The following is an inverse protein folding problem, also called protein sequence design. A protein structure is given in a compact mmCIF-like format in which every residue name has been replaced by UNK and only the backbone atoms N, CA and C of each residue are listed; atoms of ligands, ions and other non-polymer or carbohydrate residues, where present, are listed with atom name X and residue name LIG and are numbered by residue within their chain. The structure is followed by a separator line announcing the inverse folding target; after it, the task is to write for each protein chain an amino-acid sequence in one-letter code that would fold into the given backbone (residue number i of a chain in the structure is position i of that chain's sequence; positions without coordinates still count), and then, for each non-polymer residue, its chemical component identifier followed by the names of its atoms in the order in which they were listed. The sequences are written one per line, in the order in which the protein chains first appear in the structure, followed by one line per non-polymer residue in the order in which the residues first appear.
data_IF_397034338659
#
_entry.id   IF_397034338659
#
_cell.length_a   1.000
_cell.length_b   1.000
_cell.length_c   1.000
_cell.angle_alpha   90.00
_cell.angle_beta   90.00
_cell.angle_gamma   90.00
#
_symmetry.space_group_name_H-M   'P 1'
#
loop_
_entity.id
_entity.type
_entity.pdbx_description
1 polymer ?
#
# COMPACT_ATOMS: atom_id res chain seq x y z
N UNK A 1 -4.76 33.55 17.60
CA UNK A 1 -5.91 32.94 18.47
C UNK A 1 -6.47 33.77 19.11
N UNK A 2 -7.95 34.62 19.01
CA UNK A 2 -7.98 35.93 19.85
C UNK A 2 -9.42 35.16 20.97
N UNK A 3 -10.05 34.08 20.96
CA UNK A 3 -11.10 33.82 21.52
C UNK A 3 -10.27 32.01 22.45
N UNK A 4 -10.50 32.04 23.70
CA UNK A 4 -9.98 30.77 24.19
C UNK A 4 -11.55 29.97 23.95
N UNK A 5 -11.34 29.24 24.05
CA UNK A 5 -12.71 28.10 24.24
C UNK A 5 -12.56 26.95 25.72
N UNK A 6 -13.53 27.05 26.01
CA UNK A 6 -13.98 25.74 27.32
C UNK A 6 -12.45 24.64 27.24
N UNK A 7 -12.16 23.90 26.03
CA UNK A 7 -11.17 23.00 25.95
C UNK A 7 -9.97 23.14 25.77
N UNK A 8 -9.55 24.42 25.23
CA UNK A 8 -8.36 24.48 25.23
C UNK A 8 -7.84 24.61 23.46
N UNK A 9 -6.85 24.97 22.78
CA UNK A 9 -6.09 25.01 21.57
C UNK A 9 -6.10 23.59 21.13
N UNK A 10 -7.15 23.31 19.92
CA UNK A 10 -6.83 22.13 19.14
C UNK A 10 -8.57 21.88 18.82
N UNK A 11 -9.34 22.49 19.64
CA UNK A 11 -10.91 22.03 18.73
C UNK A 11 -11.18 22.49 17.93
N UNK A 12 -11.62 21.96 17.11
CA UNK A 12 -12.23 22.44 15.61
C UNK A 12 -10.87 22.47 13.76
N UNK A 13 -9.70 22.31 15.02
CA UNK A 13 -8.44 22.10 14.09
C UNK A 13 -8.05 20.75 13.64
N UNK A 14 -8.27 20.60 12.51
CA UNK A 14 -8.52 19.27 11.56
C UNK A 14 -7.17 18.30 11.61
N UNK A 15 -6.13 19.30 11.65
CA UNK A 15 -4.34 19.26 11.63
C UNK A 15 -4.31 18.08 13.41
N UNK A 16 -5.00 18.84 13.83
CA UNK A 16 -4.70 18.70 15.71
C UNK A 16 -5.97 17.47 15.72
N UNK A 17 -7.05 17.47 15.33
CA UNK A 17 -8.49 16.54 16.02
C UNK A 17 -8.10 15.52 14.95
N UNK A 18 -7.86 15.51 14.33
CA UNK A 18 -8.09 14.16 12.87
C UNK A 18 -6.74 13.56 12.59
N UNK A 19 -5.60 14.50 13.11
CA UNK A 19 -4.53 13.76 12.15
C UNK A 19 -3.15 14.02 13.63
N UNK A 20 -3.85 13.78 14.06
CA UNK A 20 -3.11 13.84 15.59
C UNK A 20 -1.77 14.75 15.67
N UNK A 21 -1.71 16.16 14.95
CA UNK A 21 -0.74 16.74 14.77
C UNK A 21 -0.54 17.52 16.12
N UNK A 22 -0.18 17.87 17.18
CA UNK A 22 0.16 18.02 18.45
C UNK A 22 0.56 20.20 18.44
N UNK A 23 0.59 20.89 19.17
CA UNK A 23 1.21 22.37 19.04
C UNK A 23 2.38 21.74 19.66
N UNK A 24 3.42 22.81 19.09
CA UNK A 24 4.39 22.77 19.50
C UNK A 24 4.58 23.21 21.06
N UNK A 25 5.11 22.25 21.99
CA UNK A 25 5.04 23.19 23.49
C UNK A 25 5.34 24.51 23.74
N UNK A 26 6.57 25.19 23.21
CA UNK A 26 6.99 26.45 23.25
C UNK A 26 5.81 27.37 22.89
N UNK A 27 5.03 27.14 22.60
CA UNK A 27 4.26 28.13 21.98
C UNK A 27 2.53 27.73 22.76
N UNK A 28 2.03 26.46 22.83
CA UNK A 28 0.87 26.12 23.72
C UNK A 28 1.63 24.71 24.51
N UNK A 29 0.83 25.45 25.61
CA UNK A 29 1.56 24.41 26.80
C UNK A 29 0.39 23.30 27.15
N UNK A 30 -0.72 24.01 27.03
CA UNK A 30 -1.76 23.08 27.40
C UNK A 30 -2.38 23.11 26.17
N UNK A 31 -2.41 21.75 25.40
CA UNK A 31 -3.11 21.61 24.64
C UNK A 31 -4.60 20.29 25.13
N UNK A 32 -5.55 20.07 24.47
CA UNK A 32 -6.84 19.02 25.53
C UNK A 32 -5.97 17.38 25.25
N UNK A 33 -4.96 17.48 24.46
CA UNK A 33 -4.24 16.27 24.58
C UNK A 33 -3.17 16.03 26.00
N UNK A 34 -2.75 17.14 26.15
CA UNK A 34 -1.79 17.21 27.50
C UNK A 34 -2.67 17.59 28.51
N UNK A 35 -3.95 18.11 28.69
CA UNK A 35 -4.68 18.29 29.68
C UNK A 35 -5.03 17.19 29.79
N UNK A 36 -5.36 16.02 29.19
CA UNK A 36 -5.88 14.38 29.17
C UNK A 36 -4.93 13.71 29.70
N UNK A 37 -3.85 14.19 28.92
CA UNK A 37 -2.24 13.06 29.52
C UNK A 37 -2.17 13.58 31.54
N UNK A 38 -2.34 14.53 31.67
CA UNK A 38 -2.05 15.26 33.08
C UNK A 38 -3.47 14.62 33.83
N UNK A 39 -4.58 14.63 33.54
CA UNK A 39 -5.66 13.88 34.10
C UNK A 39 -5.27 12.16 33.94
N UNK A 40 -4.96 12.01 33.16
CA UNK A 40 -4.54 10.36 33.35
C UNK A 40 -3.32 10.14 34.24
N UNK A 41 -2.49 11.26 34.46
CA UNK A 41 -1.56 10.83 35.52
C UNK A 41 -1.77 11.25 36.83
N UNK A 42 -2.67 11.97 37.30
CA UNK A 42 -3.58 12.34 38.40
C UNK A 42 -4.55 11.05 38.56
N UNK A 43 -4.69 10.02 37.70
CA UNK A 43 -5.47 9.02 37.92
C UNK A 43 -4.78 8.16 38.23
N UNK A 44 -3.29 7.94 37.61
CA UNK A 44 -2.62 7.35 37.56
C UNK A 44 -2.01 6.80 39.38
N UNK A 45 -1.94 8.52 39.51
CA UNK A 45 -1.03 8.33 40.81
C UNK A 45 -2.51 8.30 42.00
N UNK A 46 -3.11 8.30 41.66
CA UNK A 46 -4.87 8.08 42.63
C UNK A 46 -4.70 9.22 43.29
N UNK A 47 -4.35 10.69 42.82
CA UNK A 47 -4.70 11.72 42.98
C UNK A 47 -6.07 12.30 43.23
N UNK A 48 -7.30 11.73 42.36
CA UNK A 48 -8.15 12.15 42.01
C UNK A 48 -8.96 10.97 42.51
N UNK A 49 -10.24 11.24 43.17
CA UNK A 49 -11.31 10.24 43.42
C UNK A 49 -12.33 10.32 42.62
N UNK A 50 -13.13 9.22 42.41
CA UNK A 50 -13.91 9.29 41.41
C UNK A 50 -15.42 8.77 42.39
N UNK A 51 -14.82 8.03 43.38
CA UNK A 51 -15.87 7.46 44.18
C UNK A 51 -17.13 8.21 43.78
N UNK A 52 -16.92 9.94 44.31
CA UNK A 52 -18.29 10.76 44.34
C UNK A 52 -18.70 10.73 42.81
N UNK A 53 -18.87 10.56 41.82
CA UNK A 53 -19.14 10.85 40.54
C UNK A 53 -20.00 8.88 40.12
N UNK A 54 -19.78 8.26 40.29
CA UNK A 54 -19.99 6.80 40.20
C UNK A 54 -21.27 6.45 41.37
N UNK A 55 -22.39 6.92 40.58
CA UNK A 55 -23.33 5.93 42.04
C UNK A 55 -23.74 4.88 41.86
N UNK A 56 -23.20 4.02 41.66
CA UNK A 56 -22.56 2.53 42.27
C UNK A 56 -21.51 1.56 40.82
N UNK A 57 -22.11 0.18 40.99
CA UNK A 57 -21.58 -0.95 39.66
C UNK A 57 -23.14 -1.84 39.72
N UNK A 58 -23.37 -1.81 38.96
CA UNK A 58 -24.24 -3.30 38.87
C UNK A 58 -23.88 -3.86 37.90
N UNK A 59 -24.53 -5.18 37.67
CA UNK A 59 -24.70 -6.22 36.79
C UNK A 59 -25.39 -5.75 36.04
N UNK A 60 -24.76 -6.42 34.16
CA UNK A 60 -25.97 -6.37 33.39
C UNK A 60 -27.22 -6.63 33.06
N UNK A 61 -27.22 -7.69 34.42
CA UNK A 61 -28.78 -7.74 34.95
C UNK A 61 -29.57 -6.92 35.30
N UNK A 62 -28.65 -5.94 35.59
CA UNK A 62 -29.27 -4.76 36.92
C UNK A 62 -29.29 -3.57 36.24
N UNK A 63 -29.15 -3.80 34.82
CA UNK A 63 -28.84 -2.18 33.70
C UNK A 63 -30.11 -1.62 33.99
N UNK A 64 -31.51 -2.14 34.32
CA UNK A 64 -32.82 -1.44 34.09
C UNK A 64 -32.41 -0.40 35.42
N UNK A 65 -32.36 -1.01 36.55
CA UNK A 65 -31.72 0.08 38.06
C UNK A 65 -30.93 1.02 37.87
N UNK A 66 -29.69 1.19 37.17
CA UNK A 66 -28.82 1.85 36.68
C UNK A 66 -29.15 3.31 35.90
N UNK A 67 -30.20 2.72 35.07
CA UNK A 67 -30.67 3.59 34.08
C UNK A 67 -31.86 4.43 34.53
N UNK A 68 -32.57 4.24 36.15
CA UNK A 68 -33.58 4.89 36.53
C UNK A 68 -33.15 5.37 37.38
N UNK A 69 -31.60 5.51 38.44
CA UNK A 69 -31.25 6.11 38.88
C UNK A 69 -30.76 7.40 38.41
N UNK A 70 -30.14 7.24 36.90
CA UNK A 70 -29.15 8.15 36.35
C UNK A 70 -30.57 9.23 35.79
N UNK A 71 -31.82 8.71 35.90
CA UNK A 71 -32.95 9.31 35.71
C UNK A 71 -33.54 10.04 36.80
N UNK A 72 -33.12 9.95 38.40
CA UNK A 72 -33.51 10.46 39.52
C UNK A 72 -33.37 11.82 39.81
N UNK A 73 -33.98 12.39 40.67
CA UNK A 73 -33.52 13.84 41.26
C UNK A 73 -32.20 14.20 41.67
N UNK A 74 -31.56 13.18 42.67
CA UNK A 74 -30.11 13.44 42.71
C UNK A 74 -29.58 12.50 41.82
N UNK A 75 -29.48 12.61 40.56
CA UNK A 75 -28.78 11.61 39.56
C UNK A 75 -27.11 11.78 39.71
N UNK A 76 -25.99 10.41 39.84
CA UNK A 76 -24.90 10.61 39.71
C UNK A 76 -24.37 10.32 38.34
N UNK A 77 -23.22 11.22 38.24
CA UNK A 77 -22.57 11.56 37.01
C UNK A 77 -22.84 10.25 36.11
N UNK A 78 -22.02 9.41 36.59
CA UNK A 78 -21.91 7.99 36.17
C UNK A 78 -22.63 6.42 36.59
N UNK A 79 -22.89 5.83 36.35
CA UNK A 79 -22.60 4.31 36.85
C UNK A 79 -22.14 3.17 36.11
N UNK A 80 -21.71 2.19 36.56
CA UNK A 80 -20.47 1.33 36.33
C UNK A 80 -21.52 -0.20 35.96
N UNK A 81 -21.59 -0.70 34.50
CA UNK A 81 -22.30 -2.01 34.32
C UNK A 81 -20.74 -3.38 34.08
N UNK A 82 -20.99 -4.22 35.51
CA UNK A 82 -20.40 -5.10 35.27
C UNK A 82 -20.79 -6.22 34.52
N UNK A 83 -19.77 -6.54 33.41
CA UNK A 83 -20.00 -7.83 32.44
C UNK A 83 -19.31 -9.27 33.06
N UNK A 84 -20.09 -10.14 32.79
CA UNK A 84 -19.86 -11.42 33.30
C UNK A 84 -18.04 -11.74 32.71
N UNK A 85 -17.16 -12.17 33.53
CA UNK A 85 -16.02 -12.24 33.01
C UNK A 85 -15.77 -12.92 32.23
N UNK A 86 -16.50 -13.74 31.64
CA UNK A 86 -15.98 -14.76 30.42
C UNK A 86 -15.79 -14.12 28.71
N UNK A 87 -16.25 -12.25 29.44
CA UNK A 87 -15.93 -11.54 27.80
C UNK A 87 -14.65 -10.80 28.15
N UNK A 88 -13.70 -10.83 29.12
CA UNK A 88 -12.48 -10.02 29.32
C UNK A 88 -11.44 -11.50 29.64
N UNK A 89 -11.02 -11.89 28.32
CA UNK A 89 -9.89 -12.11 28.34
C UNK A 89 -8.96 -10.78 28.05
N UNK A 90 -8.06 -11.02 28.84
CA UNK A 90 -7.02 -9.88 28.66
C UNK A 90 -6.17 -10.38 27.55
N UNK A 91 -5.83 -9.68 26.73
CA UNK A 91 -4.71 -10.31 25.92
C UNK A 91 -3.24 -10.43 26.32
N UNK A 92 -2.83 -11.36 26.67
CA UNK A 92 -1.26 -11.38 27.15
C UNK A 92 -0.64 -11.12 26.23
N UNK A 93 0.39 -10.44 26.44
CA UNK A 93 0.83 -9.57 25.09
C UNK A 93 2.50 -10.35 25.53
N UNK A 94 2.51 -11.20 25.14
CA UNK A 94 3.65 -12.17 24.39
C UNK A 94 3.30 -13.85 23.55
N UNK A 95 2.16 -12.98 22.99
CA UNK A 95 1.85 -14.21 21.69
C UNK A 95 3.00 -14.47 21.16
N UNK A 96 3.78 -15.83 20.87
CA UNK A 96 3.77 -16.48 19.78
C UNK A 96 2.82 -16.45 18.74
N UNK A 97 3.64 -15.86 17.46
CA UNK A 97 2.58 -15.54 16.36
C UNK A 97 3.16 -17.20 15.57
N UNK A 98 2.04 -18.28 16.03
CA UNK A 98 2.43 -19.07 15.46
C UNK A 98 1.80 -19.11 13.70
N UNK A 99 2.51 -19.47 13.33
CA UNK A 99 2.50 -18.98 11.30
C UNK A 99 2.34 -20.04 11.16
N UNK A 100 0.85 -19.56 9.99
CA UNK A 100 0.32 -20.70 9.31
C UNK A 100 0.61 -21.10 7.96
N UNK A 101 1.08 -21.90 7.28
CA UNK A 101 1.83 -22.32 5.92
C UNK A 101 0.41 -22.17 4.90
N UNK A 102 1.13 -21.56 3.84
CA UNK A 102 -0.06 -21.22 2.70
C UNK A 102 -0.72 -22.62 2.42
N UNK A 103 -1.72 -22.75 2.40
CA UNK A 103 -2.65 -23.81 1.62
C UNK A 103 -2.42 -24.01 0.16
N UNK A 104 -2.84 -25.45 -0.02
CA UNK A 104 -2.64 -25.57 -1.69
C UNK A 104 -3.43 -25.11 -2.51
N UNK A 105 -3.72 -24.81 -3.50
CA UNK A 105 -5.02 -24.25 -4.51
C UNK A 105 -5.43 -25.46 -5.09
N UNK A 106 -6.02 -26.22 -5.27
CA UNK A 106 -6.59 -27.37 -5.79
C UNK A 106 -8.00 -26.58 -6.82
N UNK A 107 -8.24 -25.75 -6.81
CA UNK A 107 -9.73 -25.13 -7.49
C UNK A 107 -9.38 -23.54 -7.49
N UNK A 108 -10.65 -22.86 -8.06
CA UNK A 108 -10.11 -21.31 -7.82
C UNK A 108 -9.38 -20.97 -6.72
N UNK A 109 -8.56 -19.70 -6.71
CA UNK A 109 -8.05 -18.80 -5.48
C UNK A 109 -8.96 -18.14 -5.08
N UNK A 110 -9.16 -18.40 -4.18
CA UNK A 110 -10.46 -17.93 -3.03
C UNK A 110 -9.51 -16.17 -2.45
N UNK A 111 -9.58 -15.50 -2.87
CA UNK A 111 -9.12 -13.74 -2.76
C UNK A 111 -10.09 -13.09 -1.95
N UNK A 112 -9.30 -12.71 -0.60
CA UNK A 112 -9.76 -11.89 -0.12
C UNK A 112 -8.94 -10.27 -0.33
N UNK A 113 -9.97 -9.68 -0.33
CA UNK A 113 -9.89 -8.12 -0.75
C UNK A 113 -9.97 -7.41 0.31
N UNK A 114 -8.88 -6.34 0.56
CA UNK A 114 -8.15 -5.28 1.33
C UNK A 114 -8.81 -4.18 0.48
N UNK A 115 -9.29 -3.01 0.45
CA UNK A 115 -9.42 -1.83 0.26
C UNK A 115 -10.03 -1.78 -1.23
N UNK A 116 -10.98 -1.35 -1.50
CA UNK A 116 -11.89 -0.89 -2.77
C UNK A 116 -12.05 0.44 -3.07
N UNK A 117 -10.63 0.82 -3.53
CA UNK A 117 -10.67 2.31 -3.93
C UNK A 117 -11.10 2.53 -5.16
N UNK A 118 -11.11 3.51 -6.11
CA UNK A 118 -11.24 3.93 -6.97
C UNK A 118 -10.40 2.87 -8.58
N UNK A 119 -8.51 3.25 -7.90
CA UNK A 119 -8.30 1.82 -8.96
C UNK A 119 -9.02 0.99 -8.44
N UNK A 120 -8.91 -0.10 -7.54
CA UNK A 120 -9.73 -1.51 -7.68
C UNK A 120 -10.66 -1.60 -8.21
N UNK A 121 -11.81 -0.54 -7.80
CA UNK A 121 -12.94 -0.17 -8.78
C UNK A 121 -13.00 -0.56 -10.47
N UNK A 122 -12.25 0.43 -11.18
CA UNK A 122 -11.89 0.80 -12.18
C UNK A 122 -10.77 -0.79 -12.83
N UNK A 123 -10.29 -0.91 -12.44
CA UNK A 123 -8.80 -2.04 -12.98
C UNK A 123 -9.20 -3.35 -12.52
N UNK A 124 -8.83 -3.68 -10.89
CA UNK A 124 -8.13 -4.49 -10.48
C UNK A 124 -9.98 -5.96 -10.33
N UNK A 125 -10.97 -5.13 -9.65
CA UNK A 125 -12.31 -5.70 -9.79
C UNK A 125 -12.73 -6.14 -11.30
N UNK A 126 -12.87 -5.12 -12.68
CA UNK A 126 -13.07 -5.74 -13.49
C UNK A 126 -12.24 -6.93 -13.96
N UNK A 127 -10.77 -6.80 -13.96
CA UNK A 127 -10.25 -7.99 -14.83
C UNK A 127 -10.36 -9.43 -13.95
N UNK A 128 -10.39 -9.44 -12.72
CA UNK A 128 -11.03 -10.59 -11.46
C UNK A 128 -11.71 -10.92 -12.08
N UNK A 129 -13.20 -10.28 -12.76
CA UNK A 129 -14.42 -11.09 -12.70
C UNK A 129 -13.99 -11.33 -14.53
N UNK A 130 -13.45 -10.87 -15.33
CA UNK A 130 -12.62 -11.37 -16.48
C UNK A 130 -12.14 -12.83 -16.31
N UNK A 131 -11.35 -13.18 -15.10
CA UNK A 131 -10.94 -14.34 -15.23
C UNK A 131 -11.30 -14.70 -13.84
N UNK A 132 -12.79 -14.96 -13.76
CA UNK A 132 -13.28 -15.78 -12.78
C UNK A 132 -13.05 -17.46 -12.89
N UNK A 133 -13.02 -17.35 -14.08
CA UNK A 133 -12.37 -19.31 -14.32
C UNK A 133 -11.40 -19.74 -12.99
N UNK A 134 -10.55 -18.62 -12.57
CA UNK A 134 -9.07 -18.81 -11.75
C UNK A 134 -9.63 -18.13 -10.51
N UNK A 135 -10.25 -17.22 -10.33
CA UNK A 135 -10.59 -16.65 -9.69
C UNK A 135 -11.99 -16.36 -8.60
N UNK A 136 -11.95 -16.27 -7.59
CA UNK A 136 -13.29 -16.52 -6.28
C UNK A 136 -13.02 -15.18 -5.28
N UNK A 137 -14.09 -14.00 -5.61
CA UNK A 137 -14.08 -12.97 -4.49
C UNK A 137 -14.91 -13.79 -3.65
N UNK A 138 -14.02 -14.03 -2.11
CA UNK A 138 -14.84 -14.80 -0.70
C UNK A 138 -14.91 -13.57 -0.09
N UNK A 139 -14.40 -12.74 0.26
CA UNK A 139 -14.51 -11.57 0.85
C UNK A 139 -13.78 -9.91 0.70
N UNK A 140 -14.77 -9.43 1.04
CA UNK A 140 -14.13 -7.91 0.34
C UNK A 140 -14.08 -7.44 1.85
N UNK A 141 -13.06 -6.45 2.32
CA UNK A 141 -13.31 -5.21 3.11
C UNK A 141 -13.04 -3.91 2.94
N UNK A 142 -13.28 -2.60 3.26
CA UNK A 142 -13.06 -1.34 3.25
C UNK A 142 -13.31 -0.79 4.66
N UNK A 143 -13.23 0.54 4.80
CA UNK A 143 -13.22 1.05 5.74
C UNK A 143 -15.10 1.72 6.15
N UNK A 144 -15.77 1.35 4.99
CA UNK A 144 -17.22 1.63 5.09
C UNK A 144 -18.16 0.64 5.31
N UNK A 145 -18.70 0.01 6.08
CA UNK A 145 -19.84 -0.89 6.02
C UNK A 145 -20.77 -1.22 5.00
N UNK A 146 -21.03 0.00 4.66
CA UNK A 146 -22.33 0.30 3.43
C UNK A 146 -21.34 -0.05 2.19
N UNK A 147 -20.14 -0.07 2.11
CA UNK A 147 -19.44 0.18 0.78
C UNK A 147 -19.07 -1.29 0.61
N UNK A 148 -18.47 -1.70 1.55
CA UNK A 148 -18.48 -3.42 1.99
C UNK A 148 -19.40 -4.16 1.75
N UNK A 149 -20.46 -3.83 2.11
CA UNK A 149 -21.81 -4.74 1.97
C UNK A 149 -22.33 -4.32 -0.02
N UNK A 150 -22.26 -3.43 -0.22
CA UNK A 150 -22.64 -3.23 -1.47
C UNK A 150 -21.69 -3.92 -2.35
N UNK A 151 -20.15 -3.78 -2.65
CA UNK A 151 -19.05 -4.58 -3.02
C UNK A 151 -19.37 -6.17 -2.94
N UNK A 152 -19.65 -6.97 -1.84
CA UNK A 152 -19.63 -8.13 -1.78
C UNK A 152 -21.12 -8.93 -2.10
N UNK A 153 -22.25 -7.91 -2.17
CA UNK A 153 -23.28 -8.13 -3.27
C UNK A 153 -23.30 -8.14 -4.56
N UNK A 154 -22.41 -6.71 -4.81
CA UNK A 154 -22.24 -6.80 -6.33
C UNK A 154 -21.28 -7.69 -6.79
N UNK A 155 -20.26 -8.36 -6.60
CA UNK A 155 -19.25 -9.02 -6.48
C UNK A 155 -19.51 -10.61 -6.04
N UNK A 156 -20.42 -11.16 -5.66
CA UNK A 156 -21.21 -12.08 -5.00
C UNK A 156 -19.86 -12.75 -4.07
N UNK A 157 -19.70 -12.23 -2.70
CA UNK A 157 -18.70 -12.30 -1.95
C UNK A 157 -19.54 -12.94 -0.62
N UNK A 158 -18.92 -13.84 -0.40
CA UNK A 158 -19.64 -14.21 1.45
C UNK A 158 -19.65 -13.39 2.60
N UNK A 159 -17.96 -12.49 2.32
CA UNK A 159 -17.34 -11.70 3.41
C UNK A 159 -17.91 -10.22 3.51
N UNK A 160 -18.31 -9.27 4.05
CA UNK A 160 -18.44 -7.75 3.77
C UNK A 160 -17.89 -7.38 5.35
N UNK A 161 -16.88 -6.73 5.27
CA UNK A 161 -16.14 -6.75 6.82
C UNK A 161 -15.45 -5.32 6.72
N UNK A 162 -15.53 -4.53 7.78
CA UNK A 162 -14.50 -3.20 7.72
C UNK A 162 -13.53 -3.55 8.77
N UNK A 163 -12.93 -4.76 9.01
CA UNK A 163 -11.62 -5.38 9.91
C UNK A 163 -11.23 -6.53 9.14
N UNK A 164 -10.09 -6.09 8.57
CA UNK A 164 -9.46 -7.04 7.61
C UNK A 164 -9.18 -8.25 7.86
N UNK A 165 -8.45 -8.42 9.21
CA UNK A 165 -8.41 -9.42 10.15
C UNK A 165 -9.00 -10.73 10.10
N UNK A 166 -10.34 -10.17 9.80
CA UNK A 166 -11.38 -11.43 9.39
C UNK A 166 -10.95 -12.55 8.47
N UNK A 167 -10.40 -11.46 7.03
CA UNK A 167 -10.25 -11.98 5.94
C UNK A 167 -9.00 -13.01 6.11
N UNK A 168 -7.67 -12.65 6.96
CA UNK A 168 -6.27 -12.87 6.90
C UNK A 168 -7.09 -14.44 7.57
N UNK A 169 -8.02 -14.44 8.46
CA UNK A 169 -8.50 -15.61 9.54
C UNK A 169 -9.34 -16.78 8.99
N UNK A 170 -9.73 -16.57 7.48
CA UNK A 170 -10.76 -17.30 7.27
C UNK A 170 -9.45 -18.60 6.55
N UNK A 171 -9.78 -19.55 6.54
CA UNK A 171 -8.30 -20.95 6.14
C UNK A 171 -8.68 -20.93 4.61
N UNK A 172 -9.79 -20.84 4.23
CA UNK A 172 -10.26 -20.81 2.80
C UNK A 172 -9.82 -19.67 2.11
N UNK A 173 -9.38 -18.76 2.86
CA UNK A 173 -9.04 -17.64 1.58
C UNK A 173 -7.36 -17.99 1.63
N UNK A 174 -7.30 -18.12 -0.47
CA UNK A 174 -5.54 -17.96 -0.05
C UNK A 174 -4.76 -17.08 -0.74
N UNK A 175 -5.41 -16.10 -1.32
CA UNK A 175 -4.87 -14.79 -1.42
C UNK A 175 -5.28 -13.80 -0.79
N UNK A 176 -4.65 -12.77 -0.25
CA UNK A 176 -5.25 -11.28 -0.08
C UNK A 176 -4.73 -10.30 -1.01
N UNK A 177 -5.14 -9.92 -1.34
CA UNK A 177 -5.44 -8.29 -2.58
C UNK A 177 -5.64 -7.20 -1.61
N UNK A 178 -4.05 -6.94 -1.26
CA UNK A 178 -4.35 -4.89 -0.87
C UNK A 178 -4.05 -3.96 -1.99
N UNK A 179 -4.75 -3.03 -1.89
CA UNK A 179 -5.15 -2.24 -2.48
C UNK A 179 -5.77 -0.97 -2.07
N UNK A 180 -5.08 -0.43 -1.17
CA UNK A 180 -5.61 0.92 0.42
C UNK A 180 -4.19 1.72 -0.27
N UNK A 181 -4.14 2.53 0.94
CA UNK A 181 -3.63 4.12 0.95
C UNK A 181 -1.77 3.31 0.66
N UNK A 182 -0.98 3.62 0.39
CA UNK A 182 0.11 3.07 0.79
C UNK A 182 0.70 3.08 1.89
N UNK A 183 0.63 3.85 2.56
CA UNK A 183 1.29 3.93 4.21
C UNK A 183 0.58 2.89 5.00
N UNK A 184 -0.60 2.15 4.22
CA UNK A 184 -1.29 0.75 4.97
C UNK A 184 -0.72 -0.70 4.58
N UNK A 185 0.32 -0.55 3.21
CA UNK A 185 0.64 -1.40 2.81
C UNK A 185 1.83 -2.75 3.39
N UNK A 186 2.59 -1.94 3.85
CA UNK A 186 3.81 -2.48 4.85
C UNK A 186 3.13 -3.67 6.04
N UNK A 187 2.06 -2.69 7.10
CA UNK A 187 1.72 -3.67 7.98
C UNK A 187 0.69 -4.92 7.17
N UNK A 188 -0.33 -4.09 6.62
CA UNK A 188 -0.91 -5.55 5.72
C UNK A 188 -0.12 -6.53 5.31
N UNK A 189 0.72 -6.46 4.54
CA UNK A 189 1.55 -7.32 4.18
C UNK A 189 2.23 -8.44 5.16
N UNK A 190 2.83 -7.64 6.26
CA UNK A 190 2.99 -8.35 7.13
C UNK A 190 1.90 -9.45 8.09
N UNK A 191 1.20 -8.66 8.10
CA UNK A 191 -0.23 -9.42 8.99
C UNK A 191 -0.18 -10.81 7.92
N UNK A 192 -0.89 -10.31 6.47
CA UNK A 192 -1.19 -11.36 5.80
C UNK A 192 -0.24 -12.58 5.52
N UNK A 193 1.42 -12.04 6.21
CA UNK A 193 2.72 -12.95 5.54
C UNK A 193 2.80 -13.88 7.02
N UNK A 194 1.84 -13.52 8.38
CA UNK A 194 2.32 -13.73 8.95
C UNK A 194 0.64 -15.39 9.78
N UNK A 195 -0.23 -14.48 8.98
CA UNK A 195 -1.52 -15.39 8.48
C UNK A 195 -0.90 -16.86 7.51
N UNK A 196 0.11 -16.77 6.80
CA UNK A 196 0.53 -17.63 6.05
C UNK A 196 -0.70 -17.52 4.11
N UNK A 197 -0.67 -16.25 4.05
CA UNK A 197 -1.48 -16.00 3.02
C UNK A 197 -0.64 -15.72 1.78
N UNK A 198 -0.85 -16.34 0.40
CA UNK A 198 -0.15 -15.58 -0.45
C UNK A 198 -0.73 -13.96 -0.58
N UNK A 199 0.40 -13.33 -1.16
CA UNK A 199 -0.46 -11.64 -1.21
C UNK A 199 0.18 -11.29 -2.60
N UNK A 200 -0.55 -10.38 -3.45
CA UNK A 200 -0.76 -9.16 -4.24
C UNK A 200 -1.29 -8.11 -3.37
N UNK A 201 -0.12 -7.16 -3.60
CA UNK A 201 -0.17 -5.34 -2.90
C UNK A 201 0.12 -4.75 -3.70
N UNK A 202 -0.88 -3.68 -4.50
CA UNK A 202 -0.58 -2.74 -4.92
C UNK A 202 0.39 -1.76 -4.72
N UNK A 203 1.21 -1.26 -6.04
CA UNK A 203 2.31 -0.54 -5.21
C UNK A 203 2.09 0.96 -4.67
N UNK A 204 3.25 1.06 -3.70
CA UNK A 204 4.75 0.71 -3.29
C UNK A 204 4.22 -0.41 -2.43
N UNK A 205 5.21 -1.21 -2.36
CA UNK A 205 5.39 -2.43 -1.12
C UNK A 205 5.58 -2.05 0.11
N UNK A 206 6.07 -0.95 0.09
CA UNK A 206 6.30 -0.02 1.68
C UNK A 206 6.67 1.64 1.21
N UNK A 207 6.62 2.69 2.21
CA UNK A 207 7.28 3.99 2.02
C UNK A 207 8.47 4.01 2.74
N UNK A 208 9.19 3.22 3.47
CA UNK A 208 10.03 3.24 4.20
C UNK A 208 11.03 1.80 4.17
N UNK A 209 13.01 2.65 4.69
CA UNK A 209 13.65 0.93 4.65
C UNK A 209 13.40 0.30 5.81
N UNK A 210 12.59 1.10 7.16
CA UNK A 210 12.45 0.13 7.95
C UNK A 210 11.05 -0.66 8.06
N UNK A 211 10.24 -0.45 6.95
CA UNK A 211 9.28 -1.01 6.73
C UNK A 211 9.50 -2.50 5.61
N UNK A 212 10.71 -1.96 4.76
CA UNK A 212 10.91 -2.99 3.79
C UNK A 212 11.56 -3.82 4.34
N UNK A 213 12.95 -4.04 5.76
CA UNK A 213 13.56 -4.44 6.60
C UNK A 213 12.31 -5.70 7.17
N UNK A 214 11.39 -5.26 7.66
CA UNK A 214 10.49 -5.84 8.86
C UNK A 214 10.09 -6.79 7.85
N UNK A 215 9.28 -6.66 6.65
CA UNK A 215 8.65 -7.90 5.89
C UNK A 215 9.58 -8.61 5.26
N UNK A 216 11.15 -8.35 5.10
CA UNK A 216 12.24 -9.29 4.66
C UNK A 216 12.52 -10.33 5.77
N UNK A 217 12.67 -9.23 7.18
CA UNK A 217 12.88 -10.26 8.17
C UNK A 217 11.54 -11.26 8.30
N UNK A 218 10.42 -10.99 8.39
CA UNK A 218 9.43 -12.33 8.10
C UNK A 218 9.55 -13.02 6.87
N UNK A 219 10.31 -12.36 5.92
CA UNK A 219 10.35 -13.79 4.58
C UNK A 219 11.70 -14.56 5.30
N UNK A 220 12.06 -14.45 5.65
CA UNK A 220 13.36 -15.09 6.17
C UNK A 220 13.38 -15.96 7.07
N UNK A 221 12.58 -15.59 7.95
CA UNK A 221 12.55 -15.98 9.18
C UNK A 221 11.54 -17.40 9.48
N UNK A 222 10.65 -17.45 8.51
CA UNK A 222 9.65 -18.15 8.13
C UNK A 222 10.60 -19.90 7.76
N UNK A 223 10.50 -21.02 8.73
CA UNK A 223 10.69 -22.20 7.63
C UNK A 223 9.08 -22.83 7.42
N UNK A 224 9.02 -22.08 6.02
CA UNK A 224 7.58 -22.92 5.63
C UNK A 224 8.06 -23.99 4.72
N UNK A 225 7.40 -25.27 4.82
CA UNK A 225 6.96 -26.07 4.08
C UNK A 225 7.00 -25.67 2.90
N UNK A 226 6.47 -24.53 2.34
CA UNK A 226 6.11 -23.22 1.06
C UNK A 226 6.05 -22.24 1.66
N UNK A 227 6.50 -21.70 1.26
CA UNK A 227 6.88 -20.13 1.35
C UNK A 227 5.68 -19.04 0.85
N UNK A 228 4.89 -18.01 1.55
CA UNK A 228 4.05 -17.38 0.91
C UNK A 228 4.56 -16.33 -0.44
N UNK A 229 3.69 -16.41 -1.19
CA UNK A 229 3.86 -15.54 -2.50
C UNK A 229 3.74 -14.16 -2.08
N UNK A 230 4.86 -13.23 -2.39
CA UNK A 230 4.60 -11.67 -2.21
C UNK A 230 4.85 -11.09 -3.71
N UNK A 231 3.29 -10.69 -4.55
CA UNK A 231 3.21 -9.91 -5.89
C UNK A 231 2.66 -9.22 -5.28
N UNK A 232 4.16 -7.49 -5.90
CA UNK A 232 3.39 -6.26 -6.12
C UNK A 232 3.09 -5.93 -7.36
N UNK A 233 1.92 -4.83 -7.09
CA UNK A 233 1.12 -4.49 -8.44
C UNK A 233 2.03 -3.62 -9.38
N UNK A 234 3.15 -4.02 -9.73
CA UNK A 234 3.86 -3.79 -10.90
C UNK A 234 3.66 -4.10 -12.41
N UNK A 235 2.62 -3.73 -12.79
CA UNK A 235 1.86 -4.56 -14.25
C UNK A 235 2.69 -4.44 -15.81
N UNK A 236 3.69 -3.13 -15.32
CA UNK A 236 4.00 -3.32 -16.49
C UNK A 236 5.09 -3.78 -17.64
N UNK A 237 5.56 -4.97 -16.23
CA UNK A 237 6.50 -5.60 -17.05
C UNK A 237 5.94 -7.01 -17.63
N UNK A 238 4.44 -7.26 -17.60
CA UNK A 238 3.42 -8.03 -17.89
C UNK A 238 3.19 -7.31 -19.29
N UNK A 239 3.24 -5.81 -19.87
CA UNK A 239 2.48 -5.42 -20.65
C UNK A 239 3.08 -6.07 -22.16
N UNK A 240 1.69 -6.33 -23.00
CA UNK A 240 2.67 -7.19 -23.86
C UNK A 240 3.28 -6.43 -25.01
N UNK A 241 4.05 -5.22 -24.91
CA UNK A 241 5.06 -4.72 -24.87
C UNK A 241 6.49 -4.69 -24.44
N UNK A 242 6.09 -4.94 -23.35
CA UNK A 242 7.68 -4.63 -22.47
C UNK A 242 7.75 -6.42 -22.76
N UNK A 243 6.95 -7.30 -22.98
CA UNK A 243 6.99 -8.97 -22.89
C UNK A 243 8.10 -8.99 -24.46
N UNK A 244 7.23 -8.13 -24.99
CA UNK A 244 8.08 -8.42 -26.66
C UNK A 244 9.28 -7.72 -26.36
N UNK A 245 10.01 -6.34 -26.02
CA UNK A 245 11.12 -6.41 -26.04
C UNK A 245 11.83 -7.02 -24.75
N UNK A 246 11.19 -7.82 -23.80
CA UNK A 246 12.03 -8.69 -23.31
C UNK A 246 12.50 -10.53 -24.60
N UNK A 247 12.16 -10.91 -24.99
CA UNK A 247 11.79 -11.56 -25.75
C UNK A 247 13.40 -11.16 -26.71
N UNK A 248 12.94 -9.71 -26.98
CA UNK A 248 13.82 -9.94 -28.47
C UNK A 248 15.35 -9.22 -27.86
N UNK A 249 15.60 -9.28 -26.27
CA UNK A 249 16.65 -8.93 -26.16
C UNK A 249 17.46 -10.14 -24.63
N UNK A 250 16.53 -10.92 -25.09
CA UNK A 250 16.54 -12.62 -24.03
C UNK A 250 17.99 -13.27 -24.17
N UNK A 251 18.87 -13.15 -25.48
CA UNK A 251 19.73 -13.51 -25.97
C UNK A 251 20.78 -12.68 -26.14
N UNK A 252 20.48 -11.53 -25.47
CA UNK A 252 21.97 -10.48 -25.53
C UNK A 252 23.06 -10.70 -24.77
N UNK A 253 24.02 -10.39 -25.36
CA UNK A 253 25.84 -10.84 -25.15
C UNK A 253 25.74 -9.69 -24.25
N UNK A 254 25.78 -7.77 -24.65
CA UNK A 254 25.74 -6.88 -23.59
C UNK A 254 25.34 -6.28 -23.34
N UNK A 255 25.52 -5.20 -22.11
CA UNK A 255 24.33 -4.55 -21.80
C UNK A 255 23.73 -3.82 -22.62
N UNK A 256 22.72 -3.32 -21.69
CA UNK A 256 21.12 -2.31 -22.76
C UNK A 256 21.25 -0.74 -22.26
N UNK A 257 21.11 -0.25 -22.99
CA UNK A 257 20.43 1.37 -22.26
C UNK A 257 19.22 1.56 -22.37
N UNK A 258 18.88 2.09 -21.09
CA UNK A 258 17.21 1.96 -21.24
C UNK A 258 17.50 3.95 -20.69
N UNK A 259 16.24 4.44 -21.33
CA UNK A 259 15.49 5.54 -21.13
C UNK A 259 14.30 5.82 -21.41
N UNK A 260 13.61 6.68 -20.25
CA UNK A 260 12.29 6.33 -19.75
C UNK A 260 12.22 7.69 -19.27
N UNK A 261 11.08 8.15 -19.98
CA UNK A 261 10.17 9.37 -19.76
C UNK A 261 8.88 9.26 -19.32
N UNK A 262 8.64 9.83 -18.04
CA UNK A 262 7.08 10.28 -17.88
C UNK A 262 7.07 11.16 -17.38
N UNK A 263 5.89 12.11 -18.81
CA UNK A 263 5.42 13.66 -18.29
C UNK A 263 3.64 13.33 -17.81
N UNK A 264 4.00 12.86 -16.32
CA UNK A 264 2.23 13.07 -15.65
C UNK A 264 1.78 14.28 -15.34
N UNK A 265 0.27 13.50 -14.84
CA UNK A 265 -0.49 15.33 -15.01
C UNK A 265 -0.08 15.62 -13.40
N UNK A 266 0.13 17.01 -12.82
CA UNK A 266 -0.27 17.82 -12.14
C UNK A 266 -0.90 17.32 -10.89
N UNK A 267 -0.26 17.05 -9.68
CA UNK A 267 -1.50 16.99 -8.33
C UNK A 267 -1.12 18.19 -7.43
N UNK A 268 -2.23 18.77 -6.88
CA UNK A 268 -1.50 19.69 -5.59
C UNK A 268 -0.84 18.99 -4.46
N UNK A 269 -0.04 19.63 -3.92
CA UNK A 269 0.64 19.28 -2.92
C UNK A 269 -0.03 18.40 -1.26
N UNK A 270 -1.03 19.45 -1.41
CA UNK A 270 -2.37 18.66 -0.70
C UNK A 270 -3.19 17.08 -1.24
N UNK A 271 -2.78 16.75 -1.81
CA UNK A 271 -3.46 15.82 -2.90
C UNK A 271 -2.54 14.02 -1.73
N UNK A 272 -3.66 13.56 -1.73
CA UNK A 272 -3.55 12.19 -0.39
C UNK A 272 -1.68 11.33 -0.85
N UNK A 273 -1.79 11.46 -2.50
CA UNK A 273 -0.14 10.95 -3.31
C UNK A 273 1.04 11.66 -2.48
N UNK A 274 0.80 12.70 -2.35
CA UNK A 274 1.80 13.75 -1.76
C UNK A 274 2.18 14.33 -0.70
N UNK A 275 0.85 13.31 0.36
CA UNK A 275 1.23 13.53 1.89
C UNK A 275 1.70 12.13 2.68
N UNK A 276 2.01 11.73 3.63
CA UNK A 276 2.09 10.74 4.32
C UNK A 276 1.29 9.75 3.95
N UNK A 277 0.56 9.76 3.46
CA UNK A 277 -0.35 8.61 3.34
C UNK A 277 -0.29 7.78 1.76
N UNK A 278 1.08 9.00 1.18
CA UNK A 278 1.03 8.62 -0.30
C UNK A 278 2.62 8.42 -0.63
N UNK A 279 3.40 8.94 0.11
CA UNK A 279 4.62 8.73 0.06
C UNK A 279 5.62 9.31 -1.40
N UNK A 280 4.63 10.67 -2.01
CA UNK A 280 5.05 10.93 -3.47
C UNK A 280 4.52 10.27 -4.57
N UNK A 281 5.15 10.43 -5.84
CA UNK A 281 5.25 10.18 -7.15
C UNK A 281 6.91 9.44 -7.08
N UNK A 282 7.64 9.76 -6.32
CA UNK A 282 8.88 8.72 -6.52
C UNK A 282 8.63 7.11 -6.12
N UNK A 283 7.88 7.10 -4.79
CA UNK A 283 8.05 5.61 -4.25
C UNK A 283 6.32 5.66 -4.76
N UNK A 284 5.23 6.17 -5.56
CA UNK A 284 3.91 5.34 -5.75
C UNK A 284 3.57 5.72 -6.79
N UNK A 285 4.77 6.28 -7.86
CA UNK A 285 4.18 5.79 -9.54
C UNK A 285 5.64 5.55 -9.54
N UNK A 286 6.61 6.04 -9.58
CA UNK A 286 8.25 5.83 -10.60
C UNK A 286 8.54 4.38 -10.24
N UNK A 287 8.18 4.12 -8.93
CA UNK A 287 8.48 2.35 -8.88
C UNK A 287 8.01 1.73 -9.91
N UNK A 288 7.07 1.86 -10.66
CA UNK A 288 6.95 1.02 -12.27
C UNK A 288 8.04 0.96 -13.05
N UNK A 289 8.29 1.93 -13.03
CA UNK A 289 9.73 2.50 -14.29
C UNK A 289 10.89 1.70 -13.17
N UNK A 290 11.39 1.72 -12.16
CA UNK A 290 12.72 0.56 -11.82
C UNK A 290 12.33 -0.40 -11.84
N UNK A 291 10.78 -1.07 -11.64
CA UNK A 291 10.78 -2.65 -11.75
C UNK A 291 10.79 -2.88 -13.05
N UNK A 292 10.54 -2.18 -14.05
CA UNK A 292 10.91 -2.26 -15.59
C UNK A 292 12.31 -2.14 -15.90
N UNK A 293 13.14 -1.44 -15.22
CA UNK A 293 14.39 -1.54 -15.53
C UNK A 293 14.96 -2.92 -14.65
N UNK A 294 14.71 -2.79 -13.90
CA UNK A 294 15.51 -4.61 -12.84
C UNK A 294 14.43 -5.59 -14.15
N UNK A 295 13.28 -6.10 -14.46
CA UNK A 295 13.04 -6.81 -15.35
C UNK A 295 13.84 -7.17 -16.71
N UNK A 296 14.12 -5.91 -17.54
CA UNK A 296 15.43 -5.71 -18.28
C UNK A 296 16.19 -6.09 -18.42
N UNK A 297 16.86 -5.29 -17.28
CA UNK A 297 18.33 -5.63 -16.70
C UNK A 297 18.95 -7.15 -16.22
N UNK A 298 17.71 -7.76 -15.56
CA UNK A 298 18.16 -9.01 -14.83
C UNK A 298 19.06 -9.04 -14.27
N UNK A 299 20.00 -8.04 -13.53
CA UNK A 299 21.22 -7.86 -12.90
C UNK A 299 20.79 -7.01 -11.65
N UNK A 300 21.49 -7.43 -10.51
CA UNK A 300 21.57 -6.40 -9.32
C UNK A 300 22.66 -4.88 -9.73
N UNK A 301 22.23 -4.10 -8.78
CA UNK A 301 21.82 -2.55 -8.80
C UNK A 301 23.62 -2.53 -8.21
N UNK A 302 24.27 -1.57 -8.86
CA UNK A 302 25.73 -1.33 -8.25
C UNK A 302 25.73 0.28 -7.84
N UNK A 303 25.00 1.14 -9.41
CA UNK A 303 25.10 2.76 -8.06
C UNK A 303 23.45 3.04 -8.15
N UNK A 304 23.11 4.05 -8.06
CA UNK A 304 22.11 4.90 -7.73
C UNK A 304 22.00 6.50 -7.99
N UNK A 305 21.83 7.21 -8.86
CA UNK A 305 22.04 8.72 -8.69
C UNK A 305 20.78 9.40 -9.32
N UNK A 306 20.09 10.34 -8.39
CA UNK A 306 18.99 11.31 -8.25
C UNK A 306 19.25 12.93 -8.38
N UNK A 307 18.44 13.46 -9.25
CA UNK A 307 18.61 15.24 -9.04
C UNK A 307 17.14 15.47 -9.47
N UNK A 308 16.72 16.53 -8.33
CA UNK A 308 14.97 17.17 -8.82
C UNK A 308 15.66 18.46 -9.08
N UNK A 309 14.57 19.12 -9.98
CA UNK A 309 14.53 20.44 -10.08
C UNK A 309 14.69 21.28 -8.87
N UNK A 310 14.98 22.41 -8.58
CA UNK A 310 15.08 23.93 -7.61
C UNK A 310 14.21 24.97 -7.96
N UNK A 311 13.06 24.81 -7.23
CA UNK A 311 11.75 25.83 -7.41
C UNK A 311 12.17 26.82 -6.35
N UNK A 312 12.43 27.91 -6.90
CA UNK A 312 11.15 29.09 -6.27
C UNK A 312 10.19 29.37 -5.44
N UNK A 313 9.19 28.41 -5.89
CA UNK A 313 7.79 28.21 -5.15
C UNK A 313 7.69 26.28 -4.88
N UNK A 314 6.53 26.41 -4.19
CA UNK A 314 5.83 25.07 -3.93
C UNK A 314 4.84 24.49 -4.94
N UNK A 315 4.70 25.07 -5.73
CA UNK A 315 4.00 24.80 -6.99
C UNK A 315 4.14 23.04 -7.33
N UNK A 316 5.49 23.41 -8.40
CA UNK A 316 5.98 22.16 -8.03
C UNK A 316 7.38 21.41 -7.13
N UNK A 317 7.29 20.31 -7.30
CA UNK A 317 6.96 19.19 -5.92
C UNK A 317 8.94 18.73 -7.00
N UNK A 318 9.64 18.42 -5.58
CA UNK A 318 11.09 18.07 -6.34
C UNK A 318 10.66 16.70 -6.62
N UNK A 319 9.91 16.20 -5.92
CA UNK A 319 9.58 14.62 -5.58
C UNK A 319 8.30 14.11 -7.32
N UNK A 320 8.23 14.81 -8.10
CA UNK A 320 7.23 14.66 -8.87
C UNK A 320 8.10 15.49 -10.38
N UNK A 321 9.14 16.00 -9.97
CA UNK A 321 9.90 16.69 -11.01
C UNK A 321 11.68 16.18 -11.12
N UNK A 322 12.32 15.06 -11.42
CA UNK A 322 13.27 14.87 -10.91
C UNK A 322 14.10 13.78 -12.29
N UNK A 323 15.46 13.75 -12.47
CA UNK A 323 16.22 12.75 -13.47
C UNK A 323 16.88 11.58 -12.28
N UNK A 324 16.66 10.40 -12.48
CA UNK A 324 17.62 9.25 -12.30
C UNK A 324 18.66 8.57 -12.92
N UNK A 325 19.32 7.88 -12.67
CA UNK A 325 20.05 7.38 -13.32
C UNK A 325 20.78 5.96 -12.71
N UNK A 326 20.28 4.45 -12.86
CA UNK A 326 20.43 3.47 -12.07
C UNK A 326 21.69 3.15 -13.01
N UNK A 327 22.65 2.53 -12.69
CA UNK A 327 23.84 0.98 -12.92
C UNK A 327 23.53 0.04 -12.51
N UNK A 328 23.24 -1.06 -13.90
CA UNK A 328 23.43 -2.41 -13.40
C UNK A 328 25.02 -2.54 -12.98
N UNK A 329 24.75 -4.09 -12.59
CA UNK A 329 26.09 -4.90 -12.00
C UNK A 329 26.51 -5.12 -13.38
N UNK A 330 25.60 -5.80 -14.56
CA UNK A 330 25.97 -6.01 -15.84
C UNK A 330 26.94 -5.34 -16.55
N UNK A 331 26.87 -4.17 -16.37
CA UNK A 331 26.86 -2.98 -17.05
C UNK A 331 25.62 -1.75 -17.54
N UNK A 332 24.46 -2.64 -17.69
CA UNK A 332 23.71 -2.17 -18.07
C UNK A 332 23.38 -0.57 -17.16
N UNK A 333 22.31 0.49 -17.98
CA UNK A 333 22.71 1.53 -17.75
C UNK A 333 21.05 2.09 -18.30
N UNK A 334 20.22 2.95 -17.36
CA UNK A 334 18.76 3.29 -17.45
C UNK A 334 18.60 4.23 -16.21
N UNK A 335 18.08 5.42 -17.58
CA UNK A 335 17.71 6.77 -17.23
C UNK A 335 15.86 7.26 -17.04
N UNK A 336 15.78 7.40 -16.15
CA UNK A 336 14.24 8.04 -15.54
C UNK A 336 13.94 9.43 -15.73
N UNK A 337 14.03 10.24 -16.56
CA UNK A 337 12.86 11.67 -16.84
C UNK A 337 11.57 11.19 -16.13
N UNK A 338 11.34 11.88 -14.82
CA UNK A 338 10.22 12.13 -14.31
C UNK A 338 9.72 13.22 -14.31
N UNK A 339 8.45 13.88 -14.86
CA UNK A 339 7.84 15.46 -14.41
C UNK A 339 6.39 15.27 -14.91
N UNK A 340 5.74 16.58 -14.20
CA UNK A 340 5.00 16.65 -14.04
C UNK A 340 4.65 18.32 -14.68
N UNK A 341 5.81 19.33 -15.38
CA UNK A 341 5.45 20.38 -15.89
C UNK A 341 5.24 20.23 -17.97
N UNK A 342 5.09 19.39 -18.02
CA UNK A 342 5.08 18.81 -19.26
C UNK A 342 3.30 18.95 -19.83
N UNK A 343 3.05 19.44 -21.20
CA UNK A 343 2.00 19.61 -21.73
C UNK A 343 1.48 18.02 -22.54
N UNK A 344 0.02 17.50 -21.61
CA UNK A 344 -0.48 16.28 -22.18
C UNK A 344 0.02 15.79 -23.50
N UNK A 345 -0.16 16.94 -24.83
CA UNK A 345 -0.17 16.39 -26.15
C UNK A 345 1.60 15.98 -26.40
N UNK A 346 2.20 15.70 -25.51
CA UNK A 346 3.45 15.42 -25.64
C UNK A 346 3.24 13.57 -25.19
N UNK A 347 2.52 13.06 -24.90
CA UNK A 347 1.68 11.65 -24.27
C UNK A 347 2.78 11.28 -22.74
N UNK A 348 2.01 10.73 -21.94
CA UNK A 348 2.41 10.34 -20.69
C UNK A 348 4.24 9.67 -20.65
N UNK A 349 4.03 8.64 -20.89
CA UNK A 349 5.17 7.42 -20.60
C UNK A 349 5.82 6.99 -22.51
N UNK A 350 7.02 7.26 -22.34
CA UNK A 350 8.07 7.32 -24.03
C UNK A 350 9.22 6.09 -23.35
N UNK A 351 9.19 5.40 -23.98
CA UNK A 351 10.66 4.60 -23.63
C UNK A 351 11.66 4.33 -24.56
N UNK A 352 12.79 4.26 -24.30
CA UNK A 352 13.75 3.63 -25.49
C UNK A 352 14.38 3.15 -25.03
N UNK A 353 14.92 1.41 -25.93
CA UNK A 353 16.21 0.30 -25.13
C UNK A 353 16.44 0.46 -26.16
N UNK A 354 18.16 0.11 -26.21
CA UNK A 354 18.54 0.01 -27.00
C UNK A 354 19.84 -1.21 -26.83
N UNK A 355 20.05 -2.51 -27.97
CA UNK A 355 20.73 -3.05 -26.95
C UNK A 355 21.18 -3.91 -28.53
N UNK A 356 22.65 -4.25 -28.99
CA UNK A 356 22.96 -4.71 -29.75
C UNK A 356 22.87 -4.56 -31.25
N UNK A 357 22.69 -2.89 -31.52
CA UNK A 357 22.00 -2.44 -33.16
C UNK A 357 20.58 -2.83 -32.83
N UNK A 358 20.06 -3.06 -32.06
CA UNK A 358 18.44 -3.17 -31.70
C UNK A 358 17.77 -2.12 -31.21
N UNK A 359 16.89 -1.23 -31.46
CA UNK A 359 15.94 -0.08 -30.90
C UNK A 359 14.61 0.03 -30.73
N UNK A 360 14.09 -0.05 -29.39
CA UNK A 360 12.78 -0.22 -29.12
C UNK A 360 12.32 0.98 -28.63
N UNK A 361 11.20 1.27 -29.55
CA UNK A 361 10.95 2.87 -29.03
C UNK A 361 9.05 2.26 -28.67
N UNK A 362 8.40 2.81 -27.29
CA UNK A 362 7.71 2.11 -26.90
C UNK A 362 6.91 3.51 -26.82
N UNK A 363 5.50 4.37 -27.15
CA UNK A 363 4.96 5.35 -27.20
C UNK A 363 3.75 4.61 -26.37
N UNK A 364 3.57 5.55 -24.64
CA UNK A 364 2.54 5.08 -23.82
C UNK A 364 1.67 3.67 -24.01
N UNK A 365 2.13 2.48 -23.84
CA UNK A 365 1.52 1.15 -23.96
C UNK A 365 0.45 1.45 -25.01
N UNK A 366 0.73 1.63 -26.55
CA UNK A 366 0.04 1.93 -27.06
C UNK A 366 0.45 1.18 -28.58
N UNK A 367 1.77 2.10 -29.17
CA UNK A 367 2.48 1.56 -29.89
C UNK A 367 3.92 0.97 -29.64
N UNK A 368 4.62 0.32 -29.74
CA UNK A 368 6.21 0.07 -30.16
C UNK A 368 6.81 0.00 -31.24
N UNK A 369 7.38 0.45 -31.71
CA UNK A 369 8.35 0.88 -32.97
C UNK A 369 9.72 -0.01 -32.75
N UNK A 370 10.28 -0.65 -33.56
CA UNK A 370 11.63 -1.23 -33.54
C UNK A 370 12.48 -1.04 -34.98
N UNK A 371 14.00 -0.83 -34.70
CA UNK A 371 14.93 -0.97 -35.61
C UNK A 371 15.73 -1.96 -35.31
N UNK A 372 16.87 -2.54 -36.40
CA UNK A 372 17.37 -3.59 -36.02
C UNK A 372 16.92 -5.25 -36.20
N UNK A 373 15.65 -4.95 -35.76
CA UNK A 373 14.32 -6.29 -35.74
C UNK A 373 13.04 -5.86 -36.15
N UNK A 374 12.03 -6.81 -36.70
CA UNK A 374 11.22 -6.79 -36.95
C UNK A 374 9.79 -7.39 -35.88
N UNK A 375 9.94 -6.43 -35.06
CA UNK A 375 9.12 -6.85 -33.57
C UNK A 375 7.69 -5.52 -33.59
N UNK A 376 7.29 -4.29 -34.67
CA UNK A 376 6.80 -3.31 -34.52
C UNK A 376 5.37 -3.73 -33.92
N UNK A 377 4.50 -3.29 -33.27
CA UNK A 377 3.37 -4.08 -32.34
C UNK A 377 2.45 -2.21 -32.35
N UNK A 378 1.06 -2.58 -32.24
CA UNK A 378 0.27 -1.38 -32.24
C UNK A 378 -1.09 -1.58 -32.03
N UNK A 379 -1.64 -1.10 -31.02
CA UNK A 379 -2.91 -1.93 -29.98
C UNK A 379 -3.71 -0.32 -29.95
N UNK A 380 -4.81 -0.37 -30.20
CA UNK A 380 -6.06 0.39 -30.28
C UNK A 380 -6.27 1.15 -28.97
N UNK A 381 -6.10 0.43 -28.23
CA UNK A 381 -6.12 0.69 -26.45
C UNK A 381 -5.12 0.74 -25.73
N UNK A 382 -4.46 1.57 -25.18
CA UNK A 382 -3.33 1.16 -23.79
C UNK A 382 -3.57 0.04 -23.28
N UNK A 383 -2.71 -0.81 -23.14
CA UNK A 383 -2.00 -2.10 -22.37
C UNK A 383 -0.90 -1.72 -21.81
N UNK A 384 -1.57 -1.81 -20.04
CA UNK A 384 0.03 -1.75 -19.17
C UNK A 384 0.39 -3.21 -18.74
N UNK A 385 -0.43 -3.97 -18.95
CA UNK A 385 0.01 -5.56 -18.31
C UNK A 385 -0.65 -5.85 -17.53
N UNK A 386 -2.05 -4.98 -16.68
CA UNK A 386 -3.01 -5.16 -15.23
C UNK A 386 -3.46 -7.04 -15.60
N UNK A 387 -4.03 -7.17 -16.69
CA UNK A 387 -5.08 -8.29 -17.24
C UNK A 387 -4.17 -9.25 -17.16
N UNK A 388 -3.03 -9.28 -17.64
CA UNK A 388 -1.86 -10.23 -17.76
C UNK A 388 -1.19 -10.46 -16.35
N UNK A 389 -0.54 -9.59 -15.57
CA UNK A 389 -0.42 -9.66 -13.98
C UNK A 389 -1.56 -10.50 -13.47
N UNK A 390 -2.46 -10.68 -13.48
CA UNK A 390 -3.55 -11.22 -13.11
C UNK A 390 -3.79 -12.86 -13.10
N UNK A 391 -3.53 -12.73 -14.69
CA UNK A 391 -3.59 -14.28 -15.67
C UNK A 391 -2.24 -14.53 -15.13
N UNK A 392 -1.13 -14.11 -14.84
CA UNK A 392 0.26 -14.66 -14.72
C UNK A 392 0.24 -14.71 -13.10
N UNK A 393 -0.09 -14.24 -12.69
CA UNK A 393 -0.47 -14.30 -10.80
C UNK A 393 -1.00 -15.77 -10.76
N UNK A 394 -2.70 -16.21 -11.59
CA UNK A 394 -3.05 -17.24 -11.27
C UNK A 394 -2.30 -18.39 -11.63
N UNK A 395 -1.75 -18.52 -12.79
CA UNK A 395 -1.07 -19.65 -13.24
C UNK A 395 0.10 -19.83 -12.14
N UNK A 396 0.79 -18.95 -11.23
CA UNK A 396 2.02 -19.15 -10.53
C UNK A 396 1.98 -19.75 -9.23
N UNK A 397 0.94 -19.34 -8.75
CA UNK A 397 0.27 -19.24 -7.36
C UNK A 397 -0.36 -20.99 -7.60
N UNK A 398 -1.14 -21.30 -8.70
CA UNK A 398 -1.10 -22.86 -8.78
C UNK A 398 -0.18 -23.66 -8.75
N UNK A 399 0.98 -22.95 -9.41
CA UNK A 399 2.49 -23.82 -9.28
C UNK A 399 3.01 -23.74 -8.05
N UNK A 400 2.98 -22.81 -7.52
CA UNK A 400 3.42 -22.68 -5.99
C UNK A 400 4.63 -22.17 -6.73
N UNK A 401 4.96 -21.09 -7.39
CA UNK A 401 5.95 -19.90 -8.16
C UNK A 401 5.57 -18.69 -7.68
N UNK A 402 6.66 -17.63 -8.13
CA UNK A 402 5.94 -16.30 -7.95
C UNK A 402 6.24 -15.77 -9.71
N UNK A 403 4.94 -15.15 -9.62
CA UNK A 403 5.12 -14.43 -11.01
C UNK A 403 6.02 -13.41 -11.34
N UNK A 404 6.94 -12.88 -10.42
CA UNK A 404 7.99 -11.86 -10.50
C UNK A 404 9.17 -12.64 -9.48
N UNK A 405 10.30 -12.43 -9.61
CA UNK A 405 11.45 -13.01 -8.12
C UNK A 405 11.30 -11.82 -7.36
N UNK A 406 11.05 -12.40 -6.08
CA UNK A 406 11.61 -11.16 -4.92
C UNK A 406 12.98 -10.47 -4.47
N UNK A 407 13.57 -11.02 -5.35
CA UNK A 407 15.02 -9.80 -5.60
C UNK A 407 14.70 -8.56 -6.57
N UNK A 408 14.23 -8.82 -7.45
CA UNK A 408 13.79 -7.78 -8.63
C UNK A 408 12.59 -6.92 -7.61
N UNK A 409 11.48 -7.03 -7.09
CA UNK A 409 10.56 -6.74 -6.15
C UNK A 409 12.01 -5.70 -5.35
N UNK A 410 12.42 -6.28 -4.26
CA UNK A 410 13.81 -5.95 -3.48
C UNK A 410 14.26 -4.76 -4.03
N UNK A 411 14.74 -4.73 -5.21
CA UNK A 411 15.60 -4.26 -6.35
C UNK A 411 14.66 -2.82 -6.32
N UNK A 412 13.88 -2.99 -6.90
CA UNK A 412 12.53 -1.71 -7.66
C UNK A 412 12.04 -1.02 -6.29
N UNK A 413 12.34 -1.46 -4.90
CA UNK A 413 11.75 -0.88 -3.90
C UNK A 413 13.01 -0.45 -3.17
N UNK A 414 14.35 -0.80 -3.49
CA UNK A 414 15.08 -0.21 -3.05
C UNK A 414 15.45 1.17 -4.03
N UNK A 415 15.74 0.75 -5.26
CA UNK A 415 15.99 2.13 -5.87
C UNK A 415 14.79 3.05 -5.52
N UNK A 416 13.45 2.67 -5.99
CA UNK A 416 12.44 3.99 -4.98
C UNK A 416 12.95 4.68 -3.94
N UNK A 417 13.38 3.91 -3.01
CA UNK A 417 13.50 4.59 -1.42
C UNK A 417 14.36 5.15 -1.75
N UNK A 418 15.82 4.63 -1.96
CA UNK A 418 16.71 5.66 -2.19
C UNK A 418 17.09 6.83 -3.39
N UNK A 419 16.13 6.74 -4.35
CA UNK A 419 15.85 8.06 -5.39
C UNK A 419 15.01 8.91 -4.45
N UNK A 420 13.99 8.51 -3.65
CA UNK A 420 12.86 9.34 -3.24
C UNK A 420 14.10 10.29 -2.22
N UNK A 421 14.96 9.44 -1.57
CA UNK A 421 16.01 10.00 -0.39
C UNK A 421 16.51 11.21 -1.40
N UNK A 422 17.55 10.75 -2.15
CA UNK A 422 18.22 11.78 -3.14
C UNK A 422 17.62 12.90 -3.04
N UNK A 423 16.18 12.75 -3.79
CA UNK A 423 15.30 14.10 -4.45
C UNK A 423 14.96 14.92 -3.64
N UNK A 424 15.12 14.50 -1.90
CA UNK A 424 14.50 15.14 -0.85
C UNK A 424 15.71 15.76 -0.33
N UNK A 425 16.96 15.48 -0.02
CA UNK A 425 17.90 15.78 0.27
C UNK A 425 18.56 17.04 -0.46
#
# INVERSE_FOLDING_TARGET
MRISTSYGPGRGDSDYEEKGIDYPYAYVRWTENRNMQAYLQLLKNKEIDFSSLVGGKYSLEQADLAYKLLNSKKKPLAVLLSYPGSILKEKDSQQFVQLSTPQKIEGKIEVGIIGVGSFAQAVRLPNLMKLREFYRIRGICTHNQVKAKYFASRYNANIATTDYKILLNDPKINLIIISTRHNLHAQMVIDALKAGKNIFVEKPLCLTEEELKEILDILKTQNFDYSPIVAVGFNRRFSPFIQKIKEEIEDRRSPIIINYRVNDSYLAPSHWVNTSEGGGRVLGNACHMFDVFCYLAESGIEKINACAITSKDTFYLTTDNFVSTIKFKDGSLANLVYTTQGDSGAGKEYMEVYSEGRVFILDDYKKLKTYGVKADMKMYKQNKGHFEELKSLASCLHQRRSPMPLEEIINATKISLEVDKQVRA
#
